data_IF_832556736150
#
_entry.id   IF_832556736150
#
_cell.length_a   1.000
_cell.length_b   1.000
_cell.length_c   1.000
_cell.angle_alpha   90.00
_cell.angle_beta   90.00
_cell.angle_gamma   90.00
#
_symmetry.space_group_name_H-M   'P 1'
#
loop_
_entity.id
_entity.type
_entity.pdbx_description
1 polymer ?
#
# COMPACT_ATOMS: atom_id res chain seq x y z
N UNK A 1 -5.58 3.83 2.01
CA UNK A 1 -4.94 4.08 3.73
C UNK A 1 -3.91 4.82 3.83
N UNK A 2 -2.93 5.05 2.84
CA UNK A 2 -1.90 6.43 2.55
C UNK A 2 -2.69 7.63 2.31
N UNK A 3 -3.64 7.83 2.03
CA UNK A 3 -4.27 8.79 1.79
C UNK A 3 -4.63 9.24 2.65
N UNK A 4 -5.25 8.81 3.90
CA UNK A 4 -6.07 9.32 4.59
C UNK A 4 -5.17 9.40 6.14
N UNK A 5 -3.60 8.87 6.25
CA UNK A 5 -2.63 9.32 6.81
C UNK A 5 -1.74 10.60 6.56
N UNK A 6 -1.85 10.24 5.48
CA UNK A 6 -0.47 11.59 4.79
C UNK A 6 -1.77 12.69 5.03
N UNK A 7 -2.81 13.02 4.60
CA UNK A 7 -3.72 13.63 4.76
C UNK A 7 -3.95 14.41 6.08
N UNK A 8 -3.85 13.21 7.20
CA UNK A 8 -4.14 13.80 8.59
C UNK A 8 -2.97 14.11 9.06
N UNK A 9 -1.46 13.73 8.63
CA UNK A 9 0.09 14.32 8.90
C UNK A 9 0.07 15.28 7.98
N UNK A 10 -0.15 15.94 6.89
CA UNK A 10 -0.03 17.01 6.23
C UNK A 10 -0.73 18.04 7.45
N UNK A 11 -2.16 17.92 7.82
CA UNK A 11 -2.98 18.81 8.90
C UNK A 11 -2.29 19.21 9.88
N UNK A 12 -1.78 18.09 10.47
CA UNK A 12 -1.17 18.09 11.72
C UNK A 12 -0.18 19.35 11.57
N UNK A 13 0.62 19.01 10.53
CA UNK A 13 1.84 19.82 10.13
C UNK A 13 1.53 21.28 9.96
N UNK A 14 0.02 21.93 9.48
CA UNK A 14 -0.06 22.77 9.24
C UNK A 14 -0.53 23.51 10.67
N UNK A 15 -1.25 22.53 11.34
CA UNK A 15 -2.00 22.47 12.57
C UNK A 15 -0.58 23.29 13.60
N UNK A 16 0.44 22.65 13.84
CA UNK A 16 1.58 22.89 14.19
C UNK A 16 2.54 24.09 13.52
N UNK A 17 2.13 24.66 12.94
CA UNK A 17 3.37 25.67 12.06
C UNK A 17 4.54 25.09 11.29
N UNK A 18 4.24 24.11 11.28
CA UNK A 18 5.35 23.04 10.28
C UNK A 18 4.97 23.35 9.14
N UNK A 19 3.86 23.04 8.87
CA UNK A 19 3.78 23.33 7.19
C UNK A 19 2.62 24.09 6.56
N UNK A 20 2.70 24.33 5.15
CA UNK A 20 1.87 25.20 4.46
C UNK A 20 0.82 24.72 3.58
N UNK A 21 -0.64 24.81 3.71
CA UNK A 21 -1.42 24.03 2.85
C UNK A 21 -1.12 24.61 1.68
N UNK A 22 -0.75 24.49 0.65
CA UNK A 22 -1.04 25.27 -1.07
C UNK A 22 -1.65 24.66 -1.61
N UNK A 23 -3.05 24.91 -2.59
CA UNK A 23 -3.81 24.92 -3.28
C UNK A 23 -3.71 25.31 -4.75
N UNK A 24 -3.35 24.73 -6.18
CA UNK A 24 -3.07 24.99 -7.27
C UNK A 24 -4.49 25.04 -7.94
N UNK A 25 -4.84 25.67 -7.90
CA UNK A 25 -6.72 25.33 -8.71
C UNK A 25 -6.23 25.26 -10.45
N UNK A 26 -5.21 25.53 -10.89
CA UNK A 26 -4.88 25.32 -12.19
C UNK A 26 -4.04 23.83 -12.47
N UNK A 27 -3.49 23.00 -11.31
CA UNK A 27 -3.17 21.41 -11.09
C UNK A 27 -4.27 20.50 -11.07
N UNK A 28 -5.82 21.29 -10.96
CA UNK A 28 -6.72 20.20 -11.12
C UNK A 28 -7.12 19.50 -12.38
N UNK A 29 -7.16 20.04 -13.57
CA UNK A 29 -7.04 19.26 -14.94
C UNK A 29 -6.48 17.72 -15.15
N UNK A 30 -4.57 19.12 -14.54
CA UNK A 30 -3.61 17.80 -14.38
C UNK A 30 -3.55 16.49 -13.83
N UNK A 31 -4.27 17.08 -12.38
CA UNK A 31 -4.24 15.81 -11.68
C UNK A 31 -5.38 14.72 -11.72
N UNK A 32 -6.71 14.90 -12.22
CA UNK A 32 -7.41 14.06 -12.79
C UNK A 32 -7.20 13.65 -14.35
N UNK A 33 -6.30 14.07 -15.18
CA UNK A 33 -5.84 13.45 -16.62
C UNK A 33 -4.35 12.38 -15.53
N UNK A 34 -3.46 12.79 -14.95
CA UNK A 34 -2.33 12.13 -14.50
C UNK A 34 -2.84 11.15 -13.62
N UNK A 35 -3.74 11.14 -12.98
CA UNK A 35 -4.62 9.98 -11.68
C UNK A 35 -5.12 8.68 -13.05
N UNK A 36 -5.89 9.20 -13.88
CA UNK A 36 -6.53 8.47 -14.82
C UNK A 36 -5.77 7.96 -15.76
N UNK A 37 -5.25 8.46 -16.44
CA UNK A 37 -3.72 7.91 -17.10
C UNK A 37 -2.60 6.67 -16.32
N UNK A 38 -2.31 6.86 -14.95
CA UNK A 38 -1.88 6.12 -14.27
C UNK A 38 -2.45 4.91 -13.72
N UNK A 39 -3.77 5.11 -13.18
CA UNK A 39 -4.54 4.24 -13.03
C UNK A 39 -4.98 2.70 -13.98
N UNK A 40 -4.74 3.03 -15.26
CA UNK A 40 -4.62 2.38 -16.10
C UNK A 40 -2.87 1.14 -16.06
N UNK A 41 -2.20 2.10 -15.98
CA UNK A 41 -0.80 1.63 -16.06
C UNK A 41 -1.21 0.55 -14.56
N UNK A 42 -1.57 1.49 -13.24
CA UNK A 42 -1.50 0.41 -12.28
C UNK A 42 -2.45 -0.93 -11.74
N UNK A 43 -3.84 -0.77 -13.32
CA UNK A 43 -4.72 -2.00 -13.20
C UNK A 43 -3.37 -2.90 -14.00
N UNK A 44 -2.96 -2.77 -14.89
CA UNK A 44 -1.59 -3.87 -15.32
C UNK A 44 -0.92 -4.12 -14.15
N UNK A 45 -0.14 -3.24 -13.21
CA UNK A 45 0.43 -4.27 -12.79
C UNK A 45 -0.23 -4.97 -11.38
N UNK A 46 -1.26 -4.20 -10.57
CA UNK A 46 -2.18 -5.15 -9.95
C UNK A 46 -2.54 -6.64 -10.69
N UNK A 47 -3.29 -6.78 -11.77
CA UNK A 47 -3.36 -7.64 -13.01
C UNK A 47 -1.99 -8.60 -12.76
N UNK A 48 -1.06 -8.22 -12.93
CA UNK A 48 0.02 -9.46 -12.92
C UNK A 48 0.58 -9.83 -11.91
N UNK A 49 0.43 -8.47 -10.80
CA UNK A 49 1.08 -9.22 -9.11
C UNK A 49 0.12 -9.88 -9.10
N UNK A 50 -1.42 -9.30 -8.32
CA UNK A 50 -2.34 -10.06 -8.03
C UNK A 50 -2.56 -11.51 -8.86
N UNK A 51 -2.36 -11.56 -9.93
CA UNK A 51 -2.56 -12.91 -10.98
C UNK A 51 -1.06 -14.06 -10.50
N UNK A 52 0.11 -13.64 -10.83
CA UNK A 52 1.17 -14.39 -10.23
C UNK A 52 1.29 -14.55 -8.45
N UNK A 53 0.84 -13.98 -7.81
CA UNK A 53 1.23 -14.73 -6.70
C UNK A 53 -0.15 -14.54 -6.20
N UNK A 54 -1.10 -14.83 -6.06
CA UNK A 54 -2.74 -15.05 -5.44
C UNK A 54 -3.22 -15.72 -6.34
N UNK A 55 -2.96 -15.53 -7.77
CA UNK A 55 -3.79 -16.64 -8.49
C UNK A 55 -2.75 -17.87 -9.11
N UNK A 56 -1.08 -17.75 -8.84
CA UNK A 56 -0.40 -18.61 -9.29
C UNK A 56 0.24 -19.45 -8.32
N UNK A 57 1.38 -18.79 -7.52
CA UNK A 57 2.00 -18.89 -6.11
C UNK A 57 0.93 -19.49 -5.21
N UNK A 58 -0.02 -18.67 -4.88
CA UNK A 58 -0.75 -19.12 -3.70
C UNK A 58 -1.78 -20.16 -4.00
N UNK A 59 -2.29 -20.51 -5.18
CA UNK A 59 -3.30 -21.36 -5.64
C UNK A 59 -3.21 -23.05 -5.87
N UNK A 60 -1.20 -22.57 -6.71
CA UNK A 60 -0.90 -23.63 -7.31
C UNK A 60 0.00 -24.18 -5.80
N UNK A 61 1.30 -23.33 -5.56
CA UNK A 61 2.35 -23.79 -5.36
C UNK A 61 1.87 -23.93 -4.08
N UNK A 62 0.92 -22.76 -2.91
CA UNK A 62 1.01 -23.32 -1.67
C UNK A 62 -0.62 -23.83 -1.59
N UNK A 63 -1.09 -24.39 -2.21
CA UNK A 63 -2.91 -25.58 -1.90
C UNK A 63 -2.53 -26.14 -0.94
N UNK A 64 -1.46 -26.78 -0.50
CA UNK A 64 -1.28 -28.49 0.50
C UNK A 64 -0.91 -27.67 1.36
N UNK A 65 -0.79 -26.70 1.96
CA UNK A 65 -0.28 -26.19 3.21
C UNK A 65 -1.48 -25.05 3.92
N UNK A 66 -1.03 -24.58 5.33
CA UNK A 66 -1.91 -24.13 6.05
C UNK A 66 -2.04 -22.89 5.68
N UNK A 67 -3.32 -22.35 5.42
CA UNK A 67 -3.69 -21.24 4.91
C UNK A 67 -2.95 -19.97 5.36
N UNK A 68 -2.60 -19.62 6.74
CA UNK A 68 -1.66 -18.96 7.20
C UNK A 68 -0.48 -19.17 6.78
N UNK A 69 -0.08 -19.91 6.20
CA UNK A 69 1.53 -20.20 6.39
C UNK A 69 1.38 -19.96 4.46
N UNK A 70 0.46 -19.92 3.67
CA UNK A 70 0.16 -19.55 2.38
C UNK A 70 0.47 -18.16 2.17
N UNK A 71 -0.65 -17.22 2.98
CA UNK A 71 -0.52 -15.92 3.21
C UNK A 71 0.77 -15.37 3.40
N UNK A 72 1.73 -15.74 4.09
CA UNK A 72 2.85 -15.41 5.09
C UNK A 72 3.86 -15.74 3.68
N UNK A 73 3.93 -16.94 3.41
CA UNK A 73 5.51 -17.07 2.11
C UNK A 73 4.98 -16.31 1.29
N UNK A 74 4.11 -16.05 0.51
CA UNK A 74 3.88 -15.32 -0.82
C UNK A 74 3.64 -14.11 -0.12
N UNK A 75 3.43 -13.50 1.05
CA UNK A 75 3.96 -11.88 1.39
C UNK A 75 5.06 -11.45 1.42
N UNK A 76 5.77 -12.87 1.89
CA UNK A 76 7.22 -12.47 2.47
C UNK A 76 8.06 -12.44 1.06
N UNK A 77 7.47 -13.60 0.00
CA UNK A 77 8.37 -13.53 -1.23
C UNK A 77 7.68 -12.10 -2.19
N UNK A 78 6.79 -11.53 -2.14
CA UNK A 78 5.83 -10.34 -2.57
C UNK A 78 7.11 -9.01 -1.90
N UNK A 79 7.21 -8.77 -0.69
CA UNK A 79 7.92 -7.69 -0.04
C UNK A 79 9.74 -7.95 -1.23
N UNK A 80 9.88 -9.04 -1.02
CA UNK A 80 11.50 -9.55 -1.48
C UNK A 80 11.67 -8.88 -2.68
N UNK A 81 11.28 -9.32 -3.46
CA UNK A 81 10.85 -9.00 -5.06
C UNK A 81 10.55 -7.54 -5.16
N UNK A 82 10.17 -6.77 -3.93
CA UNK A 82 10.44 -5.45 -4.18
C UNK A 82 11.67 -4.86 -3.88
N UNK A 83 12.56 -5.05 -3.53
CA UNK A 83 13.94 -5.49 -2.95
C UNK A 83 14.42 -4.20 -4.10
N UNK A 84 14.75 -4.49 -5.61
CA UNK A 84 15.14 -3.49 -6.33
C UNK A 84 14.57 -2.52 -6.40
N UNK A 85 13.28 -2.41 -6.35
CA UNK A 85 12.80 -1.07 -6.28
C UNK A 85 13.04 0.17 -5.16
N UNK A 86 13.57 -0.51 -4.40
CA UNK A 86 13.74 0.04 -2.59
C UNK A 86 14.92 0.62 -2.59
N UNK A 87 16.30 -0.55 -3.11
CA UNK A 87 17.55 -0.67 -2.81
C UNK A 87 18.10 0.25 -2.69
N UNK A 88 17.83 1.63 -3.62
CA UNK A 88 18.50 2.85 -3.60
C UNK A 88 17.73 4.29 -2.51
N UNK A 89 16.12 3.85 -2.25
CA UNK A 89 15.57 4.94 -1.20
C UNK A 89 15.95 4.96 0.39
N UNK A 90 15.91 5.78 1.00
CA UNK A 90 16.02 5.66 2.49
C UNK A 90 15.10 4.42 3.05
N UNK A 91 15.19 3.97 4.16
CA UNK A 91 14.83 3.11 4.80
C UNK A 91 14.62 1.62 4.11
N UNK A 92 15.42 1.59 3.05
CA UNK A 92 14.45 0.14 2.38
C UNK A 92 14.19 -1.02 2.91
N UNK A 93 14.69 -1.60 4.38
CA UNK A 93 14.13 -2.46 4.83
C UNK A 93 13.08 -2.42 5.13
N UNK A 94 12.25 -0.86 5.99
CA UNK A 94 10.75 -0.30 6.12
C UNK A 94 9.66 -0.63 5.22
N UNK A 95 10.36 -0.16 4.03
CA UNK A 95 9.67 -0.12 2.90
C UNK A 95 9.48 -1.47 2.27
N UNK A 96 10.67 -2.50 2.24
CA UNK A 96 10.25 -4.06 2.17
C UNK A 96 9.20 -5.25 2.96
N UNK A 97 9.21 -4.47 4.64
CA UNK A 97 7.95 -5.13 5.19
C UNK A 97 7.10 -4.23 5.22
N UNK A 98 6.93 -3.18 4.68
CA UNK A 98 5.79 -2.50 4.75
C UNK A 98 5.01 -3.50 3.31
N UNK A 99 5.70 -3.48 1.79
CA UNK A 99 5.18 -4.63 0.58
C UNK A 99 5.32 -5.82 1.14
N UNK A 100 5.52 -6.43 2.44
CA UNK A 100 5.39 -7.83 2.70
C UNK A 100 3.92 -7.64 3.60
N UNK A 101 3.49 -6.71 4.54
CA UNK A 101 2.67 -6.66 4.58
C UNK A 101 1.23 -6.33 3.95
N UNK A 102 1.05 -5.62 3.15
CA UNK A 102 0.41 -5.71 2.06
C UNK A 102 0.32 -7.08 1.44
N UNK A 103 1.44 -7.54 1.18
CA UNK A 103 1.30 -8.92 0.62
C UNK A 103 0.52 -9.84 1.47
N UNK A 104 0.48 -9.96 3.05
CA UNK A 104 -0.35 -10.56 3.74
C UNK A 104 -1.51 -10.26 3.71
N UNK A 105 -1.94 -8.79 3.72
CA UNK A 105 -3.07 -8.31 3.91
C UNK A 105 -4.08 -8.70 2.25
N UNK A 106 -3.29 -8.76 1.07
CA UNK A 106 -4.05 -9.11 -0.12
C UNK A 106 -4.09 -10.37 0.00
N UNK A 107 -3.27 -11.23 0.44
CA UNK A 107 -3.45 -12.69 0.62
C UNK A 107 -4.95 -13.19 2.02
N UNK A 108 -5.40 -12.84 2.68
CA UNK A 108 -5.98 -12.46 3.48
C UNK A 108 -7.61 -12.41 2.52
N UNK A 109 -7.24 -11.08 2.58
CA UNK A 109 -8.61 -10.73 1.35
C UNK A 109 -9.16 -11.93 0.48
N UNK A 110 -7.90 -12.36 -0.21
CA UNK A 110 -8.30 -13.43 -1.32
C UNK A 110 -9.03 -14.77 -0.36
N UNK A 111 -8.05 -15.00 0.62
CA UNK A 111 -8.93 -15.97 1.33
C UNK A 111 -10.04 -15.78 1.85
N UNK A 112 -10.32 -14.57 1.62
CA UNK A 112 -11.69 -14.77 2.72
C UNK A 112 -13.12 -14.22 1.74
N UNK A 113 -12.58 -13.37 0.66
CA UNK A 113 -13.22 -13.38 -0.36
C UNK A 113 -13.23 -14.12 -1.46
N UNK A 114 -12.43 -14.86 -1.78
CA UNK A 114 -12.76 -16.03 -2.56
C UNK A 114 -12.17 -15.64 -4.19
N UNK A 115 -12.08 -14.38 -4.57
CA UNK A 115 -12.30 -13.84 -5.72
C UNK A 115 -10.92 -12.92 -5.99
N UNK A 116 -10.22 -12.94 -6.62
CA UNK A 116 -9.22 -12.51 -7.44
C UNK A 116 -9.17 -11.12 -8.09
N UNK A 117 -10.72 -11.26 -8.45
CA UNK A 117 -11.01 -9.55 -8.52
C UNK A 117 -11.07 -8.81 -8.28
N UNK A 118 -11.45 -9.12 -6.72
CA UNK A 118 -11.27 -8.16 -5.52
C UNK A 118 -10.36 -7.73 -4.87
N UNK A 119 -9.19 -8.81 -5.07
CA UNK A 119 -7.97 -8.05 -4.57
C UNK A 119 -6.89 -7.28 -5.53
N UNK A 120 -7.55 -7.56 -6.78
CA UNK A 120 -6.70 -6.88 -7.95
C UNK A 120 -7.54 -5.31 -8.08
N UNK A 121 -9.09 -5.25 -7.41
CA UNK A 121 -9.49 -4.15 -6.83
C UNK A 121 -8.77 -3.22 -5.90
N UNK A 122 -8.39 -4.44 -4.72
CA UNK A 122 -7.83 -3.17 -3.49
C UNK A 122 -6.85 -2.73 -3.97
N UNK A 123 -5.96 -4.08 -4.64
CA UNK A 123 -4.32 -3.12 -5.42
C UNK A 123 -4.47 -1.93 -5.96
N UNK A 124 -5.09 -2.25 -7.23
CA UNK A 124 -5.37 -0.96 -7.65
C UNK A 124 -6.05 0.76 -7.19
N UNK A 125 -6.59 0.35 -6.53
CA UNK A 125 -7.00 1.57 -5.10
C UNK A 125 -5.95 2.02 -4.48
N UNK A 126 -5.09 0.60 -3.56
CA UNK A 126 -4.12 1.31 -2.92
C UNK A 126 -3.25 2.09 -3.79
N UNK A 127 -2.60 1.39 -5.31
CA UNK A 127 -1.62 2.38 -5.65
C UNK A 127 -2.31 3.50 -6.14
N UNK A 128 -3.34 3.52 -6.68
CA UNK A 128 -4.07 4.75 -6.72
C UNK A 128 -4.41 5.91 -5.84
N UNK A 129 -5.07 5.56 -4.75
CA UNK A 129 -4.58 6.32 -3.23
C UNK A 129 -3.53 6.82 -3.23
N UNK A 130 -2.10 5.74 -2.93
CA UNK A 130 -0.79 6.57 -2.77
C UNK A 130 -0.82 7.60 -4.36
N UNK A 131 -0.41 7.68 -5.07
CA UNK A 131 -0.48 8.15 -6.52
C UNK A 131 -1.11 9.64 -6.38
N UNK A 132 -2.61 10.12 -5.75
CA UNK A 132 -3.51 11.01 -5.54
C UNK A 132 -2.60 12.31 -4.72
N UNK A 133 -2.07 11.77 -3.95
CA UNK A 133 -1.43 12.52 -2.47
C UNK A 133 -0.13 11.97 -1.75
N UNK A 134 0.47 12.46 -3.21
CA UNK A 134 2.38 12.37 -2.78
C UNK A 134 2.47 13.96 -2.25
N UNK A 135 2.47 14.26 -1.21
CA UNK A 135 3.63 14.82 -0.51
C UNK A 135 4.42 15.81 -1.41
N UNK A 136 4.96 14.29 -1.95
CA UNK A 136 6.58 14.72 -2.76
C UNK A 136 6.39 14.06 -4.06
N UNK A 137 5.30 14.41 -4.89
CA UNK A 137 5.41 13.86 -6.19
C UNK A 137 6.54 14.61 -7.22
N UNK A 138 7.24 13.76 -7.53
CA UNK A 138 8.61 14.47 -8.54
C UNK A 138 7.63 15.32 -9.78
N UNK A 139 6.72 15.35 -10.33
CA UNK A 139 5.84 16.05 -11.19
C UNK A 139 5.11 16.78 -10.24
N UNK A 140 6.23 18.11 -10.05
CA UNK A 140 5.63 19.78 -9.46
C UNK A 140 4.17 19.94 -10.31
N UNK A 141 4.48 19.47 -11.97
CA UNK A 141 3.31 19.86 -12.28
C UNK A 141 2.05 19.15 -12.60
N UNK A 142 1.72 18.55 -11.66
CA UNK A 142 0.36 17.68 -11.09
C UNK A 142 0.16 17.90 -10.21
N UNK A 143 0.10 18.81 -9.08
CA UNK A 143 0.21 19.25 -7.54
C UNK A 143 -1.83 20.05 -8.03
N UNK A 144 -2.62 19.59 -7.29
CA UNK A 144 -3.71 20.22 -6.65
C UNK A 144 -3.61 21.01 -5.07
N UNK A 145 -2.96 19.99 -4.34
CA UNK A 145 -3.27 19.93 -3.13
C UNK A 145 -1.66 19.54 -2.64
N UNK A 146 -0.95 20.39 -1.84
CA UNK A 146 0.76 20.35 -1.42
C UNK A 146 0.31 20.88 -0.07
N UNK A 147 1.51 19.80 0.61
CA UNK A 147 1.66 20.62 2.16
C UNK A 147 3.48 20.50 2.54
N UNK A 148 3.73 22.14 2.01
CA UNK A 148 5.25 22.03 2.16
C UNK A 148 5.69 22.38 3.66
N UNK A 149 6.70 22.55 3.74
CA UNK A 149 7.48 22.33 5.02
C UNK A 149 7.78 24.57 5.18
N UNK A 150 7.75 24.37 6.64
CA UNK A 150 7.90 26.22 6.62
C UNK A 150 9.01 26.40 6.76
N UNK A 151 10.03 27.44 5.72
CA UNK A 151 11.42 28.11 5.64
C UNK A 151 11.95 28.28 7.35
N UNK A 152 10.99 28.05 8.34
CA UNK A 152 11.14 29.12 9.53
C UNK A 152 11.98 28.33 10.54
N UNK A 153 11.83 26.72 10.48
CA UNK A 153 12.12 25.76 11.53
C UNK A 153 13.23 24.66 10.79
N UNK A 154 14.42 24.55 11.87
CA UNK A 154 15.63 23.85 11.17
C UNK A 154 15.17 22.20 10.61
N UNK A 155 15.75 22.38 10.14
CA UNK A 155 15.80 20.87 8.93
C UNK A 155 16.09 19.71 9.83
N UNK A 156 17.00 19.70 10.53
CA UNK A 156 17.22 18.14 11.75
C UNK A 156 16.46 17.81 12.63
N UNK A 157 15.23 18.19 12.90
CA UNK A 157 14.16 18.07 14.16
C UNK A 157 12.96 17.88 13.23
N UNK A 158 13.05 17.91 11.99
CA UNK A 158 11.32 17.67 11.17
C UNK A 158 11.91 16.38 10.47
N UNK A 159 12.91 15.92 9.62
CA UNK A 159 13.07 14.71 8.85
C UNK A 159 12.81 13.47 9.82
N UNK A 160 12.88 13.28 11.01
CA UNK A 160 12.78 12.27 11.53
C UNK A 160 11.25 11.89 12.44
N UNK A 161 10.64 12.91 12.61
CA UNK A 161 9.11 13.04 13.53
C UNK A 161 8.44 12.69 12.28
N UNK A 162 8.61 12.70 11.10
CA UNK A 162 7.48 12.43 10.33
C UNK A 162 8.20 11.58 9.02
N UNK A 163 8.68 10.65 9.52
CA UNK A 163 9.15 9.44 8.66
C UNK A 163 7.88 8.24 8.37
N UNK A 164 7.02 8.86 7.33
CA UNK A 164 5.83 8.17 7.25
C UNK A 164 6.16 7.09 7.06
N UNK A 165 7.17 6.07 6.55
CA UNK A 165 7.26 4.53 6.44
C UNK A 165 7.08 3.98 7.83
N UNK A 166 7.17 4.63 8.63
CA UNK A 166 7.19 4.09 9.98
C UNK A 166 5.81 3.93 10.47
N UNK A 167 5.14 5.20 9.85
CA UNK A 167 3.39 5.16 10.35
C UNK A 167 3.03 4.26 9.44
N UNK A 168 3.18 4.27 8.56
CA UNK A 168 2.78 3.41 7.33
C UNK A 168 3.07 1.86 7.90
N UNK A 169 3.86 1.23 8.33
CA UNK A 169 4.87 0.17 8.98
C UNK A 169 3.68 -0.42 10.35
N UNK A 170 3.50 0.74 11.00
CA UNK A 170 2.43 0.34 12.11
C UNK A 170 0.77 0.40 11.72
N UNK A 171 0.73 1.39 10.62
CA UNK A 171 -0.55 1.38 10.54
C UNK A 171 -1.06 -0.32 9.63
N UNK A 172 -0.34 -0.77 8.88
CA UNK A 172 -0.31 -2.18 8.42
C UNK A 172 -0.09 -3.10 9.24
N UNK A 173 0.91 -2.92 10.38
CA UNK A 173 0.96 -4.36 10.78
C UNK A 173 -0.66 -4.22 12.14
N UNK A 174 -1.15 -3.10 12.25
CA UNK A 174 -2.59 -3.10 12.87
C UNK A 174 -3.45 -3.86 12.12
N UNK A 175 -4.13 -3.00 10.85
CA UNK A 175 -4.48 -3.44 9.54
C UNK A 175 -4.52 -5.19 9.61
N UNK A 176 -2.81 -5.80 9.06
CA UNK A 176 -2.65 -7.01 9.39
C UNK A 176 -2.89 -7.62 10.43
N UNK A 177 -3.14 -7.82 11.72
CA UNK A 177 -3.25 -8.43 12.60
C UNK A 177 -4.55 -8.04 12.67
N UNK A 178 -5.79 -7.19 12.64
CA UNK A 178 -7.16 -6.72 12.56
C UNK A 178 -7.56 -7.93 11.77
N UNK A 179 -7.16 -8.09 10.64
CA UNK A 179 -7.62 -8.99 9.25
C UNK A 179 -7.35 -10.39 9.70
N UNK A 180 -6.15 -10.36 9.84
CA UNK A 180 -5.74 -12.06 10.61
C UNK A 180 -6.82 -12.70 11.67
N UNK A 181 -6.94 -12.03 12.59
CA UNK A 181 -7.88 -11.78 14.12
C UNK A 181 -9.82 -12.07 13.12
N UNK A 182 -10.04 -11.12 12.68
CA UNK A 182 -11.23 -11.09 12.11
C UNK A 182 -11.70 -12.38 11.04
N UNK A 183 -10.68 -12.63 10.18
CA UNK A 183 -10.74 -13.64 9.32
C UNK A 183 -10.12 -14.87 9.83
N UNK A 184 -9.77 -15.04 11.02
CA UNK A 184 -9.42 -16.16 11.98
C UNK A 184 -9.92 -17.59 11.50
N UNK A 185 -10.95 -18.01 11.11
CA UNK A 185 -12.08 -18.80 11.23
C UNK A 185 -11.86 -19.24 9.79
N UNK A 186 -11.27 -18.61 8.48
CA UNK A 186 -11.06 -18.85 7.41
C UNK A 186 -9.73 -19.31 7.46
N UNK A 187 -8.79 -18.28 7.87
CA UNK A 187 -7.35 -18.25 7.60
C UNK A 187 -6.92 -19.97 8.85
N UNK A 188 -7.49 -20.12 10.25
CA UNK A 188 -6.94 -20.52 11.34
C UNK A 188 -7.20 -22.30 10.90
N UNK A 189 -8.63 -22.06 10.81
CA UNK A 189 -9.12 -23.03 11.44
C UNK A 189 -9.94 -24.48 9.69
N UNK A 190 -9.88 -23.54 8.98
CA UNK A 190 -10.34 -23.88 7.42
C UNK A 190 -9.57 -24.77 6.73
N UNK A 191 -9.33 -26.02 7.10
CA UNK A 191 -8.23 -26.54 6.15
C UNK A 191 -8.87 -26.07 4.31
N UNK A 192 -7.50 -26.11 3.46
CA UNK A 192 -7.75 -26.07 2.21
C UNK A 192 -8.51 -27.50 2.07
N UNK A 193 -9.79 -27.50 1.21
CA UNK A 193 -10.23 -28.74 0.93
C UNK A 193 -10.50 -28.44 -0.77
N UNK A 194 -9.91 -27.44 -1.22
CA UNK A 194 -10.06 -27.52 -2.64
C UNK A 194 -9.41 -26.02 -2.96
N UNK A 195 -9.60 -25.40 -3.73
CA UNK A 195 -8.70 -24.10 -4.87
C UNK A 195 -9.22 -22.77 -3.54
N UNK A 196 -8.53 -22.01 -3.52
CA UNK A 196 -8.58 -20.90 -2.77
C UNK A 196 -9.53 -19.54 -3.38
N UNK A 197 -9.89 -19.83 -4.53
CA UNK A 197 -10.59 -19.08 -5.74
C UNK A 197 -11.67 -20.20 -5.84
N UNK A 198 -13.25 -18.98 -5.97
CA UNK A 198 -14.10 -20.45 -6.55
C UNK A 198 -14.16 -20.05 -7.89
N UNK A 199 -14.04 -21.15 -8.90
CA UNK A 199 -13.50 -21.45 -10.12
C UNK A 199 -14.92 -22.00 -10.67
#
# INVERSE_FOLDING_TARGET
MALLYKSLLGLIGVTCGKMVLEIDKSGIAKTIIFTLVSSFGFFGVSLLEEGLFRGYLMQVVFKKIPNLLAIILQGLVFGLVHYHNYSLLSHTWIRIINAMLVGIIFGAIVIKTKSLMFVIGAHLFYNTAEDILFLDNSYKFTRFISFNYSIYLSPNFSENLFCTEYIELIMLSIITLSLIFLFRRDILYNKSKGDFLDT
#
